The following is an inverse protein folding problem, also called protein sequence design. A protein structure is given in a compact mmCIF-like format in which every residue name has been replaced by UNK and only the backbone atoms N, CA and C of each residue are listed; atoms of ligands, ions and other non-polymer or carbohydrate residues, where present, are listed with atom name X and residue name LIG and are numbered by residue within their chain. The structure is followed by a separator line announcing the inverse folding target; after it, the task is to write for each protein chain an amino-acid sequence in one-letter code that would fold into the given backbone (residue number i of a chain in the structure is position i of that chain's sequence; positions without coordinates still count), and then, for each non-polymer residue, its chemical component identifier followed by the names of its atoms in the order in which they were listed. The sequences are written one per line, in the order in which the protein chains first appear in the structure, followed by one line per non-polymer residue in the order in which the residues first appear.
data_IF_625025853993
#
_entry.id   IF_625025853993
#
_cell.length_a   1.000
_cell.length_b   1.000
_cell.length_c   1.000
_cell.angle_alpha   90.00
_cell.angle_beta   90.00
_cell.angle_gamma   90.00
#
_symmetry.space_group_name_H-M   'P 1'
#
loop_
_entity.id
_entity.type
_entity.pdbx_description
1 polymer ?
#
# COMPACT_ATOMS: atom_id res chain seq x y z
N UNK A 1 9.72 -19.33 5.78
CA UNK A 1 8.76 -18.16 5.62
C UNK A 1 9.31 -16.83 4.30
N UNK A 2 10.75 -17.03 4.74
CA UNK A 2 10.96 -16.15 3.19
C UNK A 2 10.52 -16.59 1.87
N UNK A 3 10.50 -17.95 1.72
CA UNK A 3 10.53 -18.50 0.20
C UNK A 3 9.26 -18.19 0.12
N UNK A 4 8.12 -18.05 0.90
CA UNK A 4 6.66 -17.22 1.07
C UNK A 4 6.65 -16.60 0.47
N UNK A 5 7.59 -15.51 0.83
CA UNK A 5 6.90 -13.83 0.53
C UNK A 5 7.51 -13.78 -1.13
N UNK A 6 8.42 -14.74 -1.74
CA UNK A 6 9.16 -14.53 -2.82
C UNK A 6 7.79 -15.91 -3.90
N UNK A 7 7.16 -16.89 -3.23
CA UNK A 7 6.40 -17.55 -3.99
C UNK A 7 4.97 -16.54 -4.35
N UNK A 8 4.36 -16.03 -3.01
CA UNK A 8 3.13 -14.95 -2.89
C UNK A 8 3.78 -13.95 -4.10
N UNK A 9 4.54 -13.10 -4.07
CA UNK A 9 5.35 -11.75 -5.11
C UNK A 9 5.15 -12.75 -6.60
N UNK A 10 5.82 -14.13 -7.36
CA UNK A 10 5.58 -14.62 -8.19
C UNK A 10 4.23 -14.70 -8.52
N UNK A 11 3.54 -15.45 -8.39
CA UNK A 11 1.79 -16.11 -8.03
C UNK A 11 1.05 -14.30 -8.14
N UNK A 12 1.14 -13.31 -7.53
CA UNK A 12 0.57 -12.31 -7.98
C UNK A 12 0.54 -12.02 -8.70
N UNK A 13 1.94 -11.61 -9.00
CA UNK A 13 2.50 -11.14 -10.88
C UNK A 13 2.30 -11.83 -11.87
N UNK A 14 2.33 -12.97 -11.76
CA UNK A 14 1.60 -14.11 -13.27
C UNK A 14 0.54 -13.80 -13.09
N UNK A 15 -0.65 -12.90 -12.27
CA UNK A 15 -1.91 -12.85 -12.70
C UNK A 15 -2.43 -11.92 -13.44
N UNK A 16 -1.02 -11.18 -13.66
CA UNK A 16 -1.18 -9.80 -14.45
C UNK A 16 -1.18 -10.02 -16.17
N UNK A 17 -0.52 -11.12 -16.11
CA UNK A 17 0.14 -11.29 -17.64
C UNK A 17 -1.03 -11.03 -18.86
N UNK A 18 -2.31 -11.57 -18.70
CA UNK A 18 -3.56 -11.74 -19.50
C UNK A 18 -4.69 -10.86 -18.97
N UNK A 19 -3.68 -9.40 -18.21
CA UNK A 19 -4.81 -8.53 -18.26
C UNK A 19 -4.97 -7.59 -19.26
N UNK A 20 -6.25 -6.88 -19.16
CA UNK A 20 -6.44 -5.86 -20.44
C UNK A 20 -5.65 -4.55 -20.62
N UNK A 21 -4.92 -4.09 -21.30
CA UNK A 21 -4.69 -3.04 -21.13
C UNK A 21 -4.70 -1.84 -20.53
N UNK A 22 -5.89 -1.89 -20.94
CA UNK A 22 -7.10 -0.21 -20.24
C UNK A 22 -6.97 -0.43 -18.83
N UNK A 23 -6.60 -1.54 -18.21
CA UNK A 23 -7.03 -1.93 -16.62
C UNK A 23 -4.87 -1.75 -16.14
N UNK A 24 -4.25 -2.03 -16.99
CA UNK A 24 -2.97 -1.85 -16.74
C UNK A 24 -2.46 -0.27 -17.30
N UNK A 25 -3.06 0.44 -17.86
CA UNK A 25 -3.11 2.10 -18.09
C UNK A 25 -3.13 2.66 -16.84
N UNK A 26 -4.55 2.03 -16.28
CA UNK A 26 -4.99 2.83 -15.15
C UNK A 26 -3.97 2.67 -13.58
N UNK A 27 -3.07 1.80 -14.05
CA UNK A 27 -2.49 1.16 -12.59
C UNK A 27 -0.38 2.69 -13.19
N UNK A 28 -0.50 2.30 -14.59
CA UNK A 28 0.36 3.17 -14.78
C UNK A 28 -0.10 4.63 -14.61
N UNK A 29 -0.88 5.07 -15.12
CA UNK A 29 -1.55 6.41 -14.80
C UNK A 29 -1.73 6.63 -13.23
N UNK A 30 -1.62 5.84 -12.20
CA UNK A 30 -1.99 6.10 -10.71
C UNK A 30 -0.40 6.48 -10.33
N UNK A 31 0.45 5.50 -10.36
CA UNK A 31 1.99 5.83 -10.31
C UNK A 31 2.61 6.84 -11.02
N UNK A 32 2.60 7.27 -12.41
CA UNK A 32 2.48 8.29 -12.71
C UNK A 32 1.77 9.56 -11.66
N UNK A 33 1.12 9.47 -11.00
CA UNK A 33 0.43 10.81 -10.37
C UNK A 33 1.70 10.27 -8.94
N UNK A 34 1.77 9.63 -8.24
CA UNK A 34 2.73 8.76 -7.54
C UNK A 34 4.08 9.96 -7.08
N UNK A 35 4.42 9.09 -8.67
CA UNK A 35 5.59 9.88 -8.72
C UNK A 35 6.16 11.31 -9.02
N UNK A 36 4.58 11.84 -9.47
CA UNK A 36 4.36 13.30 -9.53
C UNK A 36 4.08 14.34 -8.44
N UNK A 37 3.98 13.74 -7.08
CA UNK A 37 3.21 14.63 -6.38
C UNK A 37 3.84 15.22 -5.71
N UNK A 38 5.24 15.77 -5.69
CA UNK A 38 5.86 17.03 -5.96
C UNK A 38 5.98 17.26 -4.45
N UNK A 39 5.90 18.78 -4.15
CA UNK A 39 5.97 18.92 -2.14
C UNK A 39 4.68 19.59 -2.23
N UNK A 40 4.23 19.45 -1.10
CA UNK A 40 3.04 19.73 -0.81
C UNK A 40 2.83 19.95 0.71
N UNK A 41 1.95 20.58 1.56
CA UNK A 41 1.52 20.68 3.09
C UNK A 41 0.19 20.44 3.06
N UNK A 42 0.22 19.58 4.10
CA UNK A 42 -1.54 18.70 4.05
C UNK A 42 -1.94 19.41 5.29
N UNK A 43 -0.96 19.87 6.10
CA UNK A 43 -1.45 20.45 8.08
C UNK A 43 -2.72 21.21 7.51
N UNK A 44 -3.19 22.19 7.05
CA UNK A 44 -4.12 23.50 6.74
C UNK A 44 -5.19 22.36 6.72
N UNK A 45 -5.28 22.32 5.46
CA UNK A 45 -6.40 21.24 4.76
C UNK A 45 -6.68 20.27 5.54
N UNK A 46 -6.36 19.31 6.20
CA UNK A 46 -6.55 17.87 7.19
C UNK A 46 -7.24 18.85 8.47
N UNK A 47 -6.09 20.04 8.77
CA UNK A 47 -6.89 21.00 10.67
C UNK A 47 -8.01 21.02 10.48
N UNK A 48 -8.62 22.16 8.94
CA UNK A 48 -10.02 22.04 8.16
C UNK A 48 -10.96 21.32 8.27
N UNK A 49 -10.10 20.36 7.65
CA UNK A 49 -11.27 19.20 7.51
C UNK A 49 -11.59 18.79 8.87
N UNK A 50 -10.75 18.19 9.94
CA UNK A 50 -11.25 18.07 10.59
C UNK A 50 -11.65 18.46 12.20
N UNK A 51 -11.77 19.50 12.23
CA UNK A 51 -12.52 21.14 12.68
C UNK A 51 -13.30 20.56 12.42
N UNK A 52 -13.89 20.38 11.27
CA UNK A 52 -15.41 20.75 10.82
C UNK A 52 -16.49 18.89 11.02
N UNK A 53 -15.29 17.78 11.16
CA UNK A 53 -16.00 16.56 11.46
C UNK A 53 -15.93 16.16 12.86
N UNK A 54 -15.19 17.16 13.45
CA UNK A 54 -15.10 16.98 14.77
C UNK A 54 -16.39 18.23 15.51
N UNK A 55 -16.47 18.77 15.05
CA UNK A 55 -17.66 20.06 15.30
C UNK A 55 -19.41 19.16 14.88
N UNK A 56 -19.37 18.43 14.05
CA UNK A 56 -20.45 17.25 13.50
C UNK A 56 -20.96 16.62 14.39
N UNK A 57 -19.34 15.67 14.81
CA UNK A 57 -19.50 14.95 15.75
C UNK A 57 -19.84 15.29 17.48
N UNK A 58 -19.63 16.34 17.64
CA UNK A 58 -19.51 16.74 18.87
C UNK A 58 -21.72 17.28 18.91
N UNK A 59 -21.76 18.05 17.97
CA UNK A 59 -23.42 17.95 17.51
C UNK A 59 -24.22 16.67 17.65
N UNK A 60 -23.87 15.86 16.69
CA UNK A 60 -24.99 14.49 17.14
C UNK A 60 -24.47 13.72 18.54
N UNK A 61 -23.36 13.75 19.51
CA UNK A 61 -23.17 13.69 20.60
C UNK A 61 -24.29 14.53 21.36
N UNK A 62 -24.04 15.65 21.60
CA UNK A 62 -24.86 17.14 22.19
C UNK A 62 -26.21 16.47 22.31
N UNK A 63 -26.45 16.04 21.21
CA UNK A 63 -28.42 15.99 20.89
C UNK A 63 -28.84 14.76 21.20
N UNK A 64 -27.78 13.33 21.08
CA UNK A 64 -28.06 12.18 21.82
C UNK A 64 -28.13 12.56 23.26
N UNK A 65 -27.22 13.08 24.11
CA UNK A 65 -27.18 12.94 25.28
C UNK A 65 -28.52 13.95 25.68
N UNK A 66 -28.84 15.11 25.10
CA UNK A 66 -30.34 16.06 25.34
C UNK A 66 -30.81 14.92 25.07
N UNK A 67 -31.29 14.28 23.99
CA UNK A 67 -32.44 13.08 23.97
C UNK A 67 -32.75 12.11 24.39
N UNK A 68 -31.98 11.60 25.48
CA UNK A 68 -31.68 10.45 26.56
C UNK A 68 -32.41 9.23 25.43
N UNK A 69 -31.62 9.48 24.15
CA UNK A 69 -32.25 8.31 23.13
C UNK A 69 -31.19 7.14 23.70
N UNK A 70 -32.08 6.06 23.35
CA UNK A 70 -31.06 4.65 23.63
C UNK A 70 -30.63 3.75 22.26
N UNK A 71 -30.93 4.58 21.45
CA UNK A 71 -29.92 4.40 19.80
C UNK A 71 -30.04 5.81 18.58
N UNK A 72 -28.60 5.38 18.50
CA UNK A 72 -28.10 5.41 16.92
C UNK A 72 -27.68 4.37 15.96
N UNK A 73 -29.53 3.41 15.31
CA UNK A 73 -29.77 2.53 15.26
C UNK A 73 -28.94 2.41 13.91
N UNK A 74 -28.93 3.45 13.75
CA UNK A 74 -28.91 3.58 11.62
C UNK A 74 -27.10 4.21 11.20
N UNK A 75 -26.32 3.14 11.04
CA UNK A 75 -25.17 3.98 10.35
C UNK A 75 -23.90 3.29 10.48
N UNK A 76 -24.00 2.06 11.22
CA UNK A 76 -23.39 1.10 11.01
C UNK A 76 -22.54 0.59 9.50
N UNK A 77 -24.02 1.02 8.58
CA UNK A 77 -23.81 0.58 7.27
C UNK A 77 -22.46 1.87 6.57
N UNK A 78 -23.19 2.90 6.69
CA UNK A 78 -22.05 4.51 6.37
C UNK A 78 -20.71 4.42 6.86
N UNK A 79 -20.72 3.40 8.18
CA UNK A 79 -19.24 4.01 8.90
C UNK A 79 -18.19 2.80 8.16
N UNK A 80 -18.91 1.32 7.45
CA UNK A 80 -17.78 1.31 6.28
C UNK A 80 -17.70 1.75 4.86
N UNK A 81 -18.51 2.68 5.20
CA UNK A 81 -18.05 3.50 3.80
C UNK A 81 -17.51 5.12 4.24
N UNK A 82 -16.27 5.15 5.07
CA UNK A 82 -16.07 5.93 5.30
C UNK A 82 -14.50 6.42 5.27
N UNK A 83 -14.03 5.50 5.03
CA UNK A 83 -12.40 5.29 4.62
C UNK A 83 -12.02 4.93 3.32
N UNK A 84 -12.26 6.02 2.42
CA UNK A 84 -11.29 4.95 0.91
C UNK A 84 -10.16 4.61 0.63
N UNK A 85 -9.26 4.23 1.48
CA UNK A 85 -7.89 4.16 1.53
C UNK A 85 -7.99 2.58 1.37
N UNK A 86 -8.99 1.79 2.06
CA UNK A 86 -8.45 0.41 2.50
C UNK A 86 -9.99 -0.30 2.73
N UNK A 87 -11.36 -0.10 1.76
CA UNK A 87 -12.02 -1.05 1.80
C UNK A 87 -12.65 -0.85 0.11
N UNK A 88 -12.61 -2.12 -0.44
CA UNK A 88 -13.41 -2.52 -1.40
C UNK A 88 -14.93 -1.82 -1.72
N UNK A 89 -15.65 -1.06 -2.75
CA UNK A 89 -16.82 -0.94 -3.14
C UNK A 89 -18.00 -2.20 -2.81
N UNK A 90 -17.39 -3.20 -2.36
CA UNK A 90 -18.20 -4.72 -2.23
C UNK A 90 -18.58 -4.69 -0.29
N UNK A 91 -18.12 -3.89 0.21
CA UNK A 91 -17.99 -4.08 1.68
C UNK A 91 -19.09 -3.27 2.15
N UNK A 92 -19.59 -2.48 1.44
CA UNK A 92 -20.44 -0.86 1.30
C UNK A 92 -22.25 -1.35 1.02
N UNK A 93 -22.20 -2.69 0.33
CA UNK A 93 -23.70 -2.70 -0.61
C UNK A 93 -24.00 -3.86 0.70
N UNK A 94 -23.83 -4.66 1.70
CA UNK A 94 -23.85 -5.83 2.55
C UNK A 94 -24.19 -5.01 3.75
N UNK A 95 -24.28 -3.44 4.14
CA UNK A 95 -24.14 -3.05 4.90
C UNK A 95 -25.27 -1.90 4.89
N UNK A 96 -25.67 -1.32 3.94
CA UNK A 96 -26.83 -0.12 2.98
C UNK A 96 -28.65 -0.77 3.51
N UNK A 97 -28.32 -2.42 3.67
CA UNK A 97 -29.35 -3.23 4.34
C UNK A 97 -30.72 -2.76 5.55
N UNK A 98 -29.60 -2.05 6.50
CA UNK A 98 -30.30 -2.32 7.63
C UNK A 98 -30.58 -0.63 8.42
N UNK A 99 -31.61 0.10 7.90
CA UNK A 99 -32.03 1.53 8.40
C UNK A 99 -33.44 1.37 8.90
N UNK A 100 -33.62 1.37 9.92
CA UNK A 100 -34.69 2.07 10.98
C UNK A 100 -34.80 3.32 11.52
N UNK A 101 -35.31 4.19 10.91
CA UNK A 101 -36.29 5.56 12.11
C UNK A 101 -35.48 6.13 13.21
N UNK A 102 -34.58 7.03 13.93
CA UNK A 102 -35.00 8.07 14.24
C UNK A 102 -34.92 9.40 14.47
N UNK A 103 -36.01 10.40 15.16
CA UNK A 103 -35.86 11.55 15.54
C UNK A 103 -34.90 12.54 13.98
N UNK A 104 -35.48 13.01 13.42
CA UNK A 104 -35.18 13.75 12.38
C UNK A 104 -34.04 14.49 12.60
N UNK A 105 -33.74 15.67 13.51
CA UNK A 105 -32.60 16.69 13.55
C UNK A 105 -31.30 15.38 13.74
N UNK A 106 -31.44 14.37 14.91
CA UNK A 106 -29.93 13.41 14.90
C UNK A 106 -29.76 13.08 13.79
N UNK A 107 -30.80 12.45 13.24
CA UNK A 107 -30.54 11.63 11.99
C UNK A 107 -29.94 12.54 10.51
N UNK A 108 -30.99 13.45 10.70
CA UNK A 108 -29.67 15.11 9.62
C UNK A 108 -28.46 14.83 10.32
N UNK A 109 -28.14 15.25 11.21
CA UNK A 109 -26.56 15.85 11.42
C UNK A 109 -25.99 14.38 11.68
N UNK A 110 -26.03 13.19 11.50
CA UNK A 110 -25.44 11.98 11.79
C UNK A 110 -25.43 11.38 10.56
N UNK A 111 -26.53 11.86 9.62
CA UNK A 111 -26.39 12.02 8.27
C UNK A 111 -25.39 12.47 7.17
N UNK A 112 -25.17 14.37 7.98
CA UNK A 112 -24.31 14.82 7.57
C UNK A 112 -22.47 14.57 7.69
N UNK A 113 -22.69 14.26 8.77
CA UNK A 113 -21.32 13.42 9.15
C UNK A 113 -20.80 12.50 8.69
N UNK A 114 -21.72 11.35 8.42
CA UNK A 114 -21.32 9.97 7.72
C UNK A 114 -21.16 10.36 6.23
N UNK A 115 -22.16 11.79 5.74
CA UNK A 115 -21.08 11.88 4.03
C UNK A 115 -20.11 12.79 4.02
N UNK A 116 -20.13 13.11 5.00
CA UNK A 116 -18.73 13.71 5.39
C UNK A 116 -17.28 12.97 5.90
N UNK A 117 -17.73 11.99 6.41
CA UNK A 117 -16.57 11.21 6.78
C UNK A 117 -16.29 9.83 5.20
N UNK A 118 -17.27 9.69 4.75
CA UNK A 118 -17.14 9.17 3.39
C UNK A 118 -16.11 10.28 2.27
N UNK A 119 -16.03 11.31 2.33
CA UNK A 119 -15.62 11.83 1.29
C UNK A 119 -13.85 12.94 1.53
N UNK A 120 -13.95 12.25 3.27
CA UNK A 120 -12.72 13.10 3.82
C UNK A 120 -11.31 13.28 2.99
N UNK A 121 -10.95 12.08 2.95
CA UNK A 121 -9.45 11.80 1.78
C UNK A 121 -9.70 12.85 0.67
N UNK A 122 -10.73 12.86 -0.25
CA UNK A 122 -11.21 13.28 -1.56
C UNK A 122 -11.05 14.80 -1.08
N UNK A 123 -11.70 15.28 -0.08
CA UNK A 123 -12.06 16.14 0.50
C UNK A 123 -10.75 17.46 0.95
N UNK A 124 -9.45 16.46 1.62
CA UNK A 124 -8.28 17.23 2.25
C UNK A 124 -7.33 17.22 1.02
N UNK A 125 -7.67 16.11 0.26
CA UNK A 125 -6.83 16.10 -1.45
C UNK A 125 -7.07 17.38 -2.14
N UNK A 126 -8.38 17.39 -2.50
CA UNK A 126 -8.85 18.66 -3.41
C UNK A 126 -8.07 20.03 -2.88
N UNK A 127 -8.09 20.04 -1.07
CA UNK A 127 -7.67 21.15 -0.24
C UNK A 127 -6.69 21.54 -0.72
N UNK A 128 -5.78 20.15 -0.74
CA UNK A 128 -4.04 20.33 -1.10
C UNK A 128 -3.72 20.85 -2.20
N UNK A 129 -3.86 20.42 -3.22
CA UNK A 129 -3.59 20.27 -4.62
C UNK A 129 -4.04 19.34 -5.55
N UNK A 130 -4.32 19.75 -6.99
CA UNK A 130 -5.02 18.86 -8.11
C UNK A 130 -4.11 17.79 -8.47
N UNK A 131 -2.67 17.65 -8.01
CA UNK A 131 -2.09 16.61 -8.24
C UNK A 131 -2.52 15.15 -7.09
N UNK A 132 -1.97 15.92 -6.14
CA UNK A 132 -2.52 15.34 -5.07
C UNK A 132 -4.17 14.25 -4.91
N UNK A 133 -5.02 15.52 -5.32
CA UNK A 133 -6.57 15.01 -5.49
C UNK A 133 -6.72 13.57 -6.85
N UNK A 134 -5.92 14.03 -7.61
CA UNK A 134 -5.95 12.95 -9.11
C UNK A 134 -5.86 12.29 -8.61
N UNK A 135 -3.92 11.96 -7.50
CA UNK A 135 -3.79 10.87 -6.82
C UNK A 135 -4.31 9.77 -6.38
N UNK A 136 -5.28 10.41 -5.14
CA UNK A 136 -5.85 9.84 -4.17
C UNK A 136 -7.43 9.22 -5.25
N UNK A 137 -7.85 9.93 -5.96
CA UNK A 137 -9.13 9.65 -7.21
C UNK A 137 -8.53 8.19 -7.80
N UNK A 138 -7.23 8.05 -8.29
CA UNK A 138 -6.69 7.06 -9.15
C UNK A 138 -6.53 5.67 -8.27
N UNK A 139 -5.90 6.05 -7.46
CA UNK A 139 -5.62 5.12 -5.82
C UNK A 139 -6.92 4.23 -5.36
N UNK A 140 -8.59 5.57 -5.45
CA UNK A 140 -9.51 4.31 -5.02
C UNK A 140 -9.73 3.57 -5.91
N UNK A 141 -10.07 4.40 -7.41
CA UNK A 141 -10.28 3.57 -8.67
C UNK A 141 -9.89 2.32 -8.39
N UNK A 142 -8.32 2.04 -8.69
CA UNK A 142 -7.45 1.24 -8.83
C UNK A 142 -7.93 -0.17 -7.69
N UNK A 143 -8.58 0.18 -6.71
CA UNK A 143 -8.62 -0.85 -5.04
C UNK A 143 -9.30 -1.81 -5.60
N UNK A 144 -9.97 -2.23 -6.05
CA UNK A 144 -10.96 -3.11 -6.64
C UNK A 144 -10.15 -3.80 -8.20
N UNK A 145 -9.31 -3.44 -8.76
CA UNK A 145 -8.81 -4.41 -9.89
C UNK A 145 -8.04 -4.87 -8.93
N UNK A 146 -7.06 -3.95 -7.90
CA UNK A 146 -5.76 -4.88 -7.17
C UNK A 146 -6.40 -5.99 -6.48
N UNK A 147 -7.48 -5.75 -5.84
CA UNK A 147 -7.79 -6.72 -5.00
C UNK A 147 -8.66 -8.10 -5.62
N UNK A 148 -8.83 -7.71 -6.92
CA UNK A 148 -9.47 -8.99 -7.53
C UNK A 148 -8.53 -10.06 -8.29
N UNK A 149 -6.83 -9.73 -8.13
CA UNK A 149 -6.15 -10.45 -8.74
C UNK A 149 -5.51 -10.99 -7.34
N UNK A 150 -5.76 -10.10 -6.03
CA UNK A 150 -5.04 -10.89 -4.73
C UNK A 150 -5.39 -12.59 -4.59
N UNK A 151 -4.50 -13.07 -4.49
CA UNK A 151 -4.19 -14.50 -4.33
C UNK A 151 -4.92 -14.45 -2.81
N UNK A 152 -5.76 -15.82 -2.80
CA UNK A 152 -6.80 -16.09 -1.84
C UNK A 152 -5.63 -16.32 -0.24
N UNK A 153 -6.05 -15.07 0.96
CA UNK A 153 -4.77 -14.21 1.89
C UNK A 153 -3.85 -13.51 1.86
N UNK A 154 -3.77 -12.70 0.45
CA UNK A 154 -3.15 -11.75 0.13
C UNK A 154 -4.28 -10.25 0.70
N UNK A 155 -3.40 -9.46 1.52
CA UNK A 155 -4.08 -7.76 1.78
C UNK A 155 -3.53 -7.52 0.47
N UNK A 156 -4.74 -6.45 0.55
CA UNK A 156 -4.60 -5.25 -0.62
C UNK A 156 -3.28 -4.43 -1.14
N UNK A 157 -3.24 -4.05 0.32
CA UNK A 157 -1.68 -3.59 0.94
C UNK A 157 -0.60 -3.63 0.40
N UNK A 158 -0.22 -5.40 0.93
CA UNK A 158 0.53 -6.08 0.30
C UNK A 158 0.56 -6.15 -1.57
N UNK A 159 -0.62 -6.65 -2.26
CA UNK A 159 -0.99 -6.35 -3.23
C UNK A 159 0.14 -5.05 -3.73
N UNK A 160 -0.41 -3.76 -3.53
CA UNK A 160 -0.13 -2.29 -3.93
C UNK A 160 1.12 -2.34 -3.51
N UNK A 161 2.15 -2.94 -2.46
CA UNK A 161 3.68 -3.10 -2.42
C UNK A 161 3.96 -3.34 -3.32
N UNK A 162 3.79 -4.89 -3.69
CA UNK A 162 4.08 -5.36 -4.63
C UNK A 162 4.14 -5.03 -6.09
N UNK A 163 2.92 -4.60 -6.60
CA UNK A 163 2.71 -4.10 -7.89
C UNK A 163 3.72 -2.66 -7.88
N UNK A 164 3.82 -1.93 -7.19
CA UNK A 164 4.73 -0.63 -7.10
C UNK A 164 6.09 -0.85 -6.81
N UNK A 165 6.40 -1.99 -6.93
CA UNK A 165 8.28 -2.46 -6.93
C UNK A 165 8.27 -3.22 -8.07
N UNK A 166 7.41 -3.94 -8.75
CA UNK A 166 7.12 -4.38 -10.10
C UNK A 166 7.12 -3.51 -11.18
N UNK A 167 6.10 -2.38 -11.10
CA UNK A 167 6.42 -0.99 -12.07
C UNK A 167 7.65 0.04 -12.33
N UNK A 168 8.34 -0.39 -10.74
CA UNK A 168 9.75 0.02 -10.20
C UNK A 168 10.55 -0.52 -11.37
N UNK A 169 10.69 -1.61 -11.25
CA UNK A 169 11.73 -3.13 -11.94
C UNK A 169 11.54 -2.98 -13.60
N UNK A 170 9.98 -2.33 -14.36
CA UNK A 170 9.86 -2.60 -15.13
C UNK A 170 10.62 -1.15 -15.77
N UNK A 171 10.13 0.14 -15.42
CA UNK A 171 10.75 1.29 -15.16
C UNK A 171 12.20 1.15 -15.17
N UNK A 172 12.63 0.77 -14.49
CA UNK A 172 14.34 0.61 -14.28
C UNK A 172 14.75 0.31 -15.60
N UNK A 173 14.53 -1.04 -16.31
CA UNK A 173 14.57 -1.60 -17.45
C UNK A 173 14.32 -0.81 -18.55
N UNK A 174 13.29 -0.57 -18.48
CA UNK A 174 12.65 -0.42 -19.91
C UNK A 174 11.21 0.68 -19.96
N UNK A 175 10.68 1.22 -20.91
CA UNK A 175 9.71 2.58 -20.67
C UNK A 175 8.63 1.12 -20.63
N UNK A 176 7.93 1.79 -19.09
CA UNK A 176 6.81 1.23 -18.23
C UNK A 176 5.40 1.84 -18.97
N UNK A 177 4.99 0.88 -19.53
CA UNK A 177 3.75 0.79 -20.65
C UNK A 177 3.46 -0.61 -20.54
N UNK A 178 1.72 -0.90 -21.09
CA UNK A 178 0.88 -2.12 -20.66
C UNK A 178 1.99 -3.22 -21.59
N UNK A 179 2.72 -2.94 -22.49
CA UNK A 179 2.89 -4.66 -23.41
C UNK A 179 4.42 -4.80 -22.57
N UNK A 180 5.16 -3.67 -22.15
CA UNK A 180 6.48 -4.10 -21.07
C UNK A 180 5.81 -4.87 -19.60
N UNK A 181 4.81 -3.94 -19.24
CA UNK A 181 4.25 -4.47 -17.86
C UNK A 181 3.77 -5.90 -17.70
N UNK A 182 2.65 -6.61 -19.33
CA UNK A 182 2.46 -7.69 -19.48
C UNK A 182 3.36 -8.59 -19.70
N UNK A 183 4.82 -8.16 -20.45
CA UNK A 183 5.66 -9.01 -21.01
C UNK A 183 6.78 -9.18 -19.17
N UNK A 184 7.13 -8.38 -18.86
CA UNK A 184 7.64 -8.90 -17.19
C UNK A 184 6.45 -10.06 -16.39
N UNK A 185 5.00 -9.28 -16.53
CA UNK A 185 4.09 -10.25 -16.38
C UNK A 185 3.87 -11.75 -16.67
N UNK A 186 4.40 -12.18 -17.74
CA UNK A 186 5.11 -13.19 -18.56
C UNK A 186 6.08 -14.17 -17.55
N UNK A 187 7.58 -13.00 -17.57
CA UNK A 187 8.17 -13.79 -16.85
C UNK A 187 8.19 -13.81 -15.61
N UNK A 188 7.54 -13.33 -14.62
CA UNK A 188 6.69 -13.56 -13.55
C UNK A 188 6.34 -15.28 -13.57
N UNK A 189 5.33 -15.53 -14.19
CA UNK A 189 5.06 -16.80 -14.79
C UNK A 189 5.55 -17.87 -15.05
N UNK A 190 6.26 -17.16 -15.74
CA UNK A 190 7.91 -18.40 -16.22
C UNK A 190 8.24 -18.76 -15.38
N UNK A 191 8.83 -18.14 -14.28
CA UNK A 191 9.84 -18.42 -13.46
C UNK A 191 8.89 -19.13 -12.48
N UNK A 192 7.48 -18.82 -11.86
CA UNK A 192 6.71 -19.35 -10.60
C UNK A 192 6.14 -20.80 -11.33
N UNK A 193 6.37 -21.32 -12.51
CA UNK A 193 6.04 -22.50 -13.05
C UNK A 193 6.97 -23.12 -13.42
N UNK A 194 8.34 -22.67 -13.09
CA UNK A 194 9.35 -23.92 -13.25
C UNK A 194 10.05 -24.70 -12.00
N UNK A 195 10.64 -25.64 -12.36
CA UNK A 195 11.42 -26.32 -11.26
C UNK A 195 12.24 -25.93 -10.55
N UNK A 196 13.45 -25.07 -11.75
CA UNK A 196 14.49 -24.17 -11.03
C UNK A 196 14.22 -23.35 -9.60
N UNK A 197 12.91 -22.70 -9.80
CA UNK A 197 12.85 -21.42 -8.81
C UNK A 197 13.07 -22.23 -7.50
N UNK A 198 12.48 -23.61 -7.51
CA UNK A 198 12.47 -24.26 -5.99
C UNK A 198 13.71 -24.14 -5.16
N UNK A 199 15.00 -23.80 -6.26
CA UNK A 199 15.85 -23.95 -5.26
C UNK A 199 16.73 -22.98 -5.05
N UNK A 200 16.07 -21.78 -5.08
CA UNK A 200 15.99 -20.70 -4.70
C UNK A 200 15.05 -20.35 -3.27
N UNK A 201 13.55 -20.79 -3.65
CA UNK A 201 13.13 -21.25 -2.31
C UNK A 201 13.93 -21.85 -1.55
N UNK A 202 14.39 -23.48 -1.47
CA UNK A 202 14.97 -23.73 -0.59
C UNK A 202 16.43 -22.96 -0.37
N UNK A 203 17.19 -22.54 -1.00
CA UNK A 203 17.91 -21.23 -0.74
C UNK A 203 18.02 -20.27 0.15
N UNK A 204 16.78 -19.53 0.36
CA UNK A 204 16.03 -18.78 0.74
C UNK A 204 15.42 -19.44 2.51
N UNK A 205 14.77 -20.33 2.51
CA UNK A 205 14.77 -20.56 3.93
C UNK A 205 15.78 -21.14 4.87
N UNK A 206 16.87 -22.15 4.23
CA UNK A 206 17.98 -22.15 5.19
C UNK A 206 18.61 -20.92 5.03
N UNK A 207 18.87 -19.95 4.23
CA UNK A 207 19.67 -18.49 4.83
C UNK A 207 18.38 -18.23 5.83
N UNK A 208 17.58 -17.80 5.69
CA UNK A 208 16.50 -17.65 7.20
C UNK A 208 16.87 -18.93 8.47
N UNK A 209 16.92 -19.52 7.82
CA UNK A 209 17.28 -20.72 9.41
C UNK A 209 18.57 -20.09 9.69
N UNK A 210 19.13 -19.80 8.98
CA UNK A 210 20.80 -20.13 9.21
C UNK A 210 21.60 -18.70 10.37
N UNK A 211 22.69 -18.85 10.86
CA UNK A 211 23.54 -17.52 11.24
C UNK A 211 22.93 -16.20 10.38
N UNK A 212 22.93 -15.73 9.18
CA UNK A 212 22.99 -15.53 8.39
C UNK A 212 24.30 -14.55 8.19
N UNK A 213 25.49 -15.36 8.22
CA UNK A 213 26.70 -14.99 8.09
C UNK A 213 27.19 -14.86 6.91
N UNK A 214 28.43 -14.15 6.34
CA UNK A 214 28.87 -13.84 4.94
C UNK A 214 28.95 -15.41 4.33
N UNK A 215 29.18 -16.58 4.89
CA UNK A 215 29.29 -17.64 3.99
C UNK A 215 27.92 -17.86 3.83
N UNK A 216 27.34 -18.14 4.83
CA UNK A 216 25.57 -18.61 4.66
C UNK A 216 24.93 -17.62 3.05
N UNK A 217 25.03 -15.88 3.33
CA UNK A 217 25.11 -14.72 2.26
C UNK A 217 25.85 -15.51 0.91
N UNK A 218 26.65 -15.86 0.99
CA UNK A 218 27.57 -16.12 0.00
C UNK A 218 26.68 -17.29 -0.87
N UNK A 219 26.58 -18.30 -0.05
CA UNK A 219 26.11 -19.68 -0.80
C UNK A 219 24.73 -19.35 -1.23
N UNK A 220 23.65 -18.38 -0.84
CA UNK A 220 22.67 -17.75 -1.28
C UNK A 220 23.19 -17.33 -2.95
N UNK A 221 24.22 -16.57 -2.72
CA UNK A 221 24.32 -15.76 -4.23
C UNK A 221 25.25 -16.71 -5.18
N UNK A 222 25.38 -17.63 -4.59
CA UNK A 222 25.81 -18.60 -5.66
C UNK A 222 24.69 -19.38 -6.54
N UNK A 223 23.48 -19.95 -5.56
CA UNK A 223 22.52 -20.14 -6.16
C UNK A 223 22.10 -19.25 -7.05
N UNK A 224 22.02 -18.34 -6.90
CA UNK A 224 21.10 -17.40 -7.74
C UNK A 224 22.04 -17.26 -9.31
N UNK A 225 23.30 -17.07 -8.80
CA UNK A 225 24.23 -17.13 -9.88
C UNK A 225 23.92 -18.29 -10.93
N UNK A 226 23.64 -19.22 -10.21
CA UNK A 226 23.71 -20.81 -10.95
C UNK A 226 21.99 -21.07 -12.07
N UNK A 227 21.31 -19.92 -12.01
CA UNK A 227 20.03 -19.95 -12.43
C UNK A 227 20.00 -20.05 -13.52
N UNK A 228 19.33 -20.71 -14.76
CA UNK A 228 19.75 -20.57 -16.07
C UNK A 228 18.15 -20.21 -16.41
N UNK A 229 18.07 -18.93 -16.34
CA UNK A 229 16.79 -17.64 -16.92
C UNK A 229 17.10 -17.35 -17.83
N UNK A 230 16.39 -16.67 -18.95
CA UNK A 230 16.33 -15.34 -19.61
C UNK A 230 16.49 -14.33 -18.65
N UNK A 231 17.46 -13.37 -19.19
CA UNK A 231 17.70 -12.21 -18.94
C UNK A 231 16.48 -11.50 -17.90
N UNK A 232 15.55 -11.58 -18.18
CA UNK A 232 13.93 -10.75 -17.44
C UNK A 232 13.89 -11.50 -16.53
N UNK A 233 13.52 -12.67 -16.72
CA UNK A 233 13.44 -13.54 -15.54
C UNK A 233 14.55 -13.73 -14.58
N UNK A 234 15.48 -13.75 -15.17
CA UNK A 234 16.72 -13.86 -13.71
C UNK A 234 16.76 -12.58 -13.18
N UNK A 235 16.49 -11.30 -13.63
CA UNK A 235 16.56 -10.12 -13.21
C UNK A 235 15.39 -10.42 -12.28
N UNK A 236 14.37 -10.36 -12.46
CA UNK A 236 12.90 -10.38 -11.41
C UNK A 236 13.19 -11.54 -10.16
N UNK A 237 14.11 -12.66 -10.23
CA UNK A 237 14.22 -13.54 -9.76
C UNK A 237 15.40 -12.85 -8.39
N UNK A 238 15.98 -11.67 -9.17
CA UNK A 238 17.41 -12.12 -8.38
C UNK A 238 17.19 -10.87 -7.25
N UNK A 239 16.70 -9.85 -8.18
CA UNK A 239 16.34 -8.44 -7.55
C UNK A 239 15.27 -8.88 -6.42
N UNK A 240 13.99 -9.70 -6.39
CA UNK A 240 12.72 -9.71 -4.98
C UNK A 240 13.59 -10.46 -4.42
N UNK A 241 14.66 -11.92 -4.58
CA UNK A 241 15.32 -12.27 -3.66
C UNK A 241 15.99 -11.62 -2.85
N UNK A 242 16.84 -10.56 -3.62
CA UNK A 242 18.08 -9.83 -2.70
C UNK A 242 16.96 -8.78 -1.43
N UNK A 243 15.86 -8.31 -2.16
CA UNK A 243 15.06 -7.45 -1.66
C UNK A 243 14.54 -8.21 0.19
N UNK A 244 14.37 -9.89 -0.36
CA UNK A 244 13.77 -10.50 0.77
C UNK A 244 15.45 -10.23 1.72
N UNK A 245 16.13 -10.65 1.56
CA UNK A 245 17.82 -10.36 2.11
C UNK A 245 17.49 -9.16 3.37
N UNK A 246 17.09 -8.32 2.72
CA UNK A 246 17.38 -6.89 2.87
C UNK A 246 16.10 -6.76 3.89
N UNK A 247 14.54 -6.72 3.90
CA UNK A 247 13.94 -6.13 4.38
C UNK A 247 13.21 -7.36 5.52
N UNK A 248 12.90 -8.19 5.11
CA UNK A 248 13.01 -9.47 5.94
C UNK A 248 13.76 -10.30 6.84
N UNK A 249 14.92 -10.47 5.93
CA UNK A 249 16.36 -11.23 6.70
C UNK A 249 17.11 -10.71 7.53
N UNK A 250 17.14 -8.85 7.44
CA UNK A 250 17.70 -7.51 7.98
C UNK A 250 19.18 -8.38 7.84
N UNK A 251 19.53 -8.69 6.29
CA UNK A 251 20.84 -8.31 6.17
C UNK A 251 21.64 -7.13 5.69
N UNK A 252 22.67 -7.04 6.36
CA UNK A 252 23.04 -5.32 5.94
C UNK A 252 23.75 -5.46 4.78
N UNK A 253 23.11 -4.01 4.09
CA UNK A 253 23.34 -4.14 2.35
C UNK A 253 25.20 -3.99 2.39
N UNK A 254 25.50 -3.99 2.99
CA UNK A 254 26.92 -3.78 2.57
C UNK A 254 27.40 -5.45 2.56
N UNK A 255 27.33 -6.56 3.42
CA UNK A 255 27.62 -7.51 3.42
C UNK A 255 26.66 -8.39 2.41
N UNK A 256 25.80 -8.19 1.81
CA UNK A 256 24.46 -8.58 0.77
C UNK A 256 25.53 -7.90 -0.85
N UNK A 257 25.80 -6.87 -0.89
CA UNK A 257 27.04 -6.17 -1.80
C UNK A 257 28.31 -7.01 -2.09
N UNK A 258 28.56 -7.21 -0.72
CA UNK A 258 29.75 -7.52 -0.90
C UNK A 258 30.37 -8.96 -2.04
N UNK A 259 28.71 -9.97 -1.23
CA UNK A 259 28.82 -11.54 -1.24
C UNK A 259 28.05 -11.51 -3.09
N UNK A 260 27.25 -10.39 -3.17
CA UNK A 260 26.86 -10.79 -5.06
C UNK A 260 27.86 -10.07 -5.83
N UNK A 261 28.99 -9.10 -5.68
CA UNK A 261 30.70 -9.15 -6.21
C UNK A 261 31.20 -10.02 -6.35
N UNK A 262 31.58 -11.30 -5.10
CA UNK A 262 31.85 -12.12 -5.00
C UNK A 262 31.34 -13.24 -5.98
N UNK A 263 30.25 -13.34 -5.60
CA UNK A 263 29.20 -14.47 -6.90
C UNK A 263 29.40 -14.07 -8.32
N UNK A 264 30.25 -13.01 -8.19
CA UNK A 264 29.83 -12.24 -9.34
C UNK A 264 28.78 -11.69 -10.50
N UNK A 265 27.83 -11.83 -9.38
CA UNK A 265 26.51 -10.79 -9.57
C UNK A 265 26.81 -9.11 -10.31
N UNK A 266 26.04 -9.08 -11.23
CA UNK A 266 25.77 -7.71 -11.55
C UNK A 266 25.58 -6.93 -10.48
N UNK A 267 26.32 -5.79 -9.86
CA UNK A 267 26.55 -4.75 -8.47
C UNK A 267 25.43 -3.99 -9.01
N UNK A 268 25.02 -3.55 -10.09
CA UNK A 268 23.91 -2.60 -10.61
C UNK A 268 22.49 -3.15 -10.12
N UNK A 269 22.47 -4.42 -10.23
CA UNK A 269 21.27 -5.51 -9.25
C UNK A 269 20.91 -5.19 -7.87
N UNK A 270 22.10 -4.87 -7.30
CA UNK A 270 22.51 -5.21 -5.81
C UNK A 270 22.86 -3.14 -5.08
N UNK A 271 22.56 -2.53 -6.47
CA UNK A 271 23.34 -1.01 -5.72
C UNK A 271 22.20 -0.48 -4.66
N UNK A 272 22.30 0.48 -4.44
CA UNK A 272 21.83 1.31 -3.07
C UNK A 272 20.52 1.85 -3.73
N UNK A 273 20.47 2.05 -5.47
CA UNK A 273 19.25 2.48 -6.22
C UNK A 273 18.21 1.23 -6.33
N UNK A 274 18.61 -0.18 -5.97
CA UNK A 274 17.47 -0.93 -6.05
C UNK A 274 17.22 -1.29 -4.74
N UNK A 275 17.68 -0.81 -3.60
CA UNK A 275 17.57 -0.58 -1.88
C UNK A 275 16.58 0.46 -2.14
N UNK A 276 16.96 1.79 -2.28
CA UNK A 276 16.19 2.78 -2.41
C UNK A 276 14.92 2.81 -2.89
N UNK A 277 14.89 2.38 -3.92
CA UNK A 277 13.39 2.05 -4.75
C UNK A 277 12.20 1.08 -3.59
N UNK A 278 12.91 0.01 -3.30
CA UNK A 278 12.50 -1.05 -2.27
C UNK A 278 12.18 -0.02 -1.05
N UNK A 279 12.96 0.70 -0.43
CA UNK A 279 12.29 0.91 0.60
C UNK A 279 11.87 2.32 0.66
N UNK A 280 11.71 3.19 -0.62
CA UNK A 280 10.55 4.03 -0.59
C UNK A 280 9.19 3.09 -0.91
N UNK A 281 9.28 1.82 -1.49
CA UNK A 281 8.03 1.21 -1.84
C UNK A 281 7.65 0.59 -0.06
N UNK A 282 8.98 0.57 0.77
CA UNK A 282 8.49 -0.01 1.62
C UNK A 282 7.61 0.70 3.11
N UNK A 283 8.40 1.97 2.79
CA UNK A 283 7.68 3.06 3.83
C UNK A 283 6.24 3.80 2.98
N UNK A 284 5.78 3.70 1.35
CA UNK A 284 4.79 3.85 0.81
C UNK A 284 3.85 2.62 1.68
N UNK A 285 3.92 1.45 1.75
CA UNK A 285 3.50 0.35 2.31
C UNK A 285 3.01 0.35 3.58
N UNK A 286 3.99 1.19 4.35
CA UNK A 286 4.34 1.33 6.11
C UNK A 286 2.69 2.53 5.59
N UNK A 287 3.01 3.88 5.24
CA UNK A 287 1.85 4.57 4.99
C UNK A 287 0.88 4.76 5.19
N UNK A 288 0.52 3.75 4.03
CA UNK A 288 -0.88 2.91 3.98
C UNK A 288 -1.63 2.07 4.89
N UNK A 289 -0.42 1.04 5.41
CA UNK A 289 -0.67 0.80 7.07
C UNK A 289 -1.84 1.75 7.80
N UNK A 290 -0.62 2.55 7.66
CA UNK A 290 -1.27 3.86 9.12
C UNK A 290 -2.67 4.72 8.89
N UNK A 291 -3.08 4.64 7.40
CA UNK A 291 -4.73 4.88 7.37
C UNK A 291 -4.89 3.85 7.43
N UNK A 292 -5.02 2.58 7.11
CA UNK A 292 -6.18 1.42 7.28
C UNK A 292 -6.32 1.15 8.58
N UNK A 293 -5.07 1.45 9.60
CA UNK A 293 -5.51 1.05 11.08
C UNK A 293 -6.30 2.12 11.85
N UNK A 294 -6.74 3.44 11.04
CA UNK A 294 -8.37 4.13 11.47
C UNK A 294 -9.45 3.23 11.30
N UNK A 295 -9.15 2.23 10.34
CA UNK A 295 -10.69 1.39 10.20
C UNK A 295 -10.85 0.53 11.57
N UNK A 296 -9.52 -0.12 11.77
CA UNK A 296 -10.28 -0.92 13.32
C UNK A 296 -10.17 0.27 14.55
N UNK A 297 -10.00 1.30 14.79
CA UNK A 297 -10.48 2.55 15.45
C UNK A 297 -11.37 2.53 15.35
N UNK A 298 -12.16 2.71 14.14
CA UNK A 298 -13.54 3.34 14.41
C UNK A 298 -14.66 1.41 14.38
N UNK A 299 -13.74 0.82 13.98
CA UNK A 299 -14.86 -0.46 14.49
C UNK A 299 -14.57 -0.44 15.87
N UNK A 300 -13.29 -0.20 16.52
CA UNK A 300 -13.52 -0.54 17.97
C UNK A 300 -14.88 0.81 18.71
N UNK A 301 -14.79 1.63 18.03
CA UNK A 301 -16.33 2.80 18.92
C UNK A 301 -16.96 2.42 18.16
N UNK A 302 -17.55 1.81 17.03
CA UNK A 302 -19.18 1.30 16.59
C UNK A 302 -19.25 -0.21 17.60
N UNK A 303 -18.22 -0.92 18.30
CA UNK A 303 -18.84 -1.91 18.97
C UNK A 303 -19.25 -1.30 20.68
N UNK A 304 -18.77 -0.01 20.66
CA UNK A 304 -19.77 0.74 22.20
C UNK A 304 -21.07 0.84 21.86
N UNK A 305 -21.64 -0.62 22.68
CA UNK A 305 -23.22 -0.61 22.83
C UNK A 305 -23.69 0.99 23.60
N UNK A 306 -23.06 1.39 24.62
CA UNK A 306 -23.76 2.57 25.23
C UNK A 306 -23.02 4.07 24.06
N UNK A 307 -24.22 4.33 23.27
CA UNK A 307 -24.37 5.59 22.58
C UNK A 307 -24.11 6.75 22.28
N UNK A 308 -23.89 7.12 23.70
CA UNK A 308 -23.32 8.48 24.53
C UNK A 308 -21.85 7.99 24.83
N UNK A 309 -21.56 7.00 25.07
CA UNK A 309 -20.01 6.85 24.98
C UNK A 309 -19.71 6.51 23.63
N UNK A 310 -19.96 6.03 22.83
CA UNK A 310 -20.09 5.71 21.30
C UNK A 310 -19.13 7.11 20.10
N UNK A 311 -20.80 8.19 20.84
CA UNK A 311 -20.42 9.43 20.31
C UNK A 311 -19.11 10.36 20.97
N UNK A 312 -19.14 10.45 22.16
CA UNK A 312 -17.81 10.88 22.67
C UNK A 312 -16.66 10.22 22.23
N UNK A 313 -16.69 9.11 22.35
CA UNK A 313 -15.38 8.38 21.87
C UNK A 313 -14.97 8.82 20.25
N UNK A 314 -15.92 8.74 19.88
CA UNK A 314 -16.12 8.94 18.07
C UNK A 314 -15.33 10.65 18.27
N UNK A 315 -15.73 11.98 19.15
CA UNK A 315 -15.60 13.63 19.17
C UNK A 315 -13.99 13.34 19.53
N UNK A 316 -13.50 12.41 20.16
CA UNK A 316 -12.20 12.25 20.99
C UNK A 316 -10.78 11.42 19.81
N UNK A 317 -11.77 10.60 19.24
CA UNK A 317 -10.81 10.08 17.84
C UNK A 317 -10.51 11.11 16.81
N UNK A 318 -11.41 11.29 16.69
CA UNK A 318 -11.37 12.41 15.12
C UNK A 318 -10.62 13.22 15.59
N UNK A 319 -10.58 14.13 16.59
CA UNK A 319 -9.19 15.13 16.99
C UNK A 319 -7.61 14.12 17.62
N UNK A 320 -7.91 13.03 17.98
CA UNK A 320 -6.55 12.44 18.25
C UNK A 320 -6.23 11.48 17.11
N UNK A 321 -6.56 10.04 16.97
CA UNK A 321 -5.41 8.85 16.17
C UNK A 321 -5.83 9.14 15.03
N UNK A 322 -7.29 9.45 14.67
CA UNK A 322 -7.67 9.18 13.52
C UNK A 322 -7.08 10.70 12.29
N UNK A 323 -7.18 11.89 12.96
CA UNK A 323 -6.50 12.83 12.74
C UNK A 323 -4.99 12.93 12.30
N UNK A 324 -4.27 12.33 13.43
CA UNK A 324 -2.38 11.98 13.37
C UNK A 324 -2.25 10.72 12.43
N UNK A 325 -3.34 9.85 11.98
CA UNK A 325 -3.12 8.81 10.99
C UNK A 325 -3.38 9.62 9.38
N UNK A 326 -3.90 10.24 9.68
CA UNK A 326 -4.32 11.25 8.13
C UNK A 326 -3.37 12.17 7.63
N UNK A 327 -2.49 12.95 9.30
CA UNK A 327 -1.21 13.74 8.70
C UNK A 327 -0.28 12.35 8.35
N UNK A 328 0.01 11.59 8.91
CA UNK A 328 1.57 10.57 9.00
C UNK A 328 0.96 9.84 7.22
N UNK A 329 -0.15 9.94 6.76
CA UNK A 329 -0.49 9.77 5.83
C UNK A 329 0.10 10.39 4.49
N UNK A 330 -0.36 11.54 4.79
CA UNK A 330 -0.01 12.53 3.63
C UNK A 330 1.28 12.95 3.83
N UNK A 331 2.19 12.98 4.64
CA UNK A 331 3.49 13.44 5.35
C UNK A 331 4.21 12.20 4.44
N UNK A 332 3.53 11.41 4.88
CA UNK A 332 4.23 9.45 4.17
C UNK A 332 4.16 9.06 2.95
N UNK A 333 3.41 9.74 2.06
CA UNK A 333 3.40 9.47 0.83
C UNK A 333 3.68 10.56 -0.16
N UNK A 334 4.16 11.74 0.55
CA UNK A 334 5.23 12.63 0.12
C UNK A 334 6.31 12.32 -0.22
N UNK A 335 6.62 12.01 1.35
CA UNK A 335 8.38 11.59 1.27
C UNK A 335 8.42 10.41 0.72
N UNK A 336 7.64 9.37 0.51
CA UNK A 336 7.97 7.97 -0.12
C UNK A 336 7.95 8.47 -2.00
N UNK A 337 7.32 9.04 -2.15
CA UNK A 337 7.53 9.63 -3.62
C UNK A 337 8.61 10.41 -3.74
N UNK A 338 9.02 11.03 -3.33
CA UNK A 338 10.66 11.66 -3.30
C UNK A 338 11.34 10.54 -3.27
N UNK A 339 11.54 10.29 -2.58
CA UNK A 339 12.57 8.87 -2.61
C UNK A 339 12.42 7.35 -3.56
N UNK A 340 11.43 7.68 -3.84
CA UNK A 340 11.27 6.95 -4.91
C UNK A 340 11.68 7.72 -6.40
N UNK A 341 11.42 8.70 -6.58
CA UNK A 341 11.81 9.28 -7.55
C UNK A 341 13.38 9.29 -7.64
N UNK A 342 13.96 9.70 -6.06
CA UNK A 342 15.67 9.78 -6.11
C UNK A 342 16.28 8.24 -6.96
N UNK A 343 15.13 7.40 -6.27
CA UNK A 343 16.02 5.78 -6.47
C UNK A 343 16.01 5.19 -8.03
N UNK A 344 14.69 5.97 -8.28
CA UNK A 344 14.54 5.53 -9.77
C UNK A 344 15.59 6.83 -11.05
N UNK A 345 15.38 7.35 -10.64
CA UNK A 345 16.51 8.80 -11.57
C UNK A 345 17.47 8.10 -11.83
N UNK A 346 17.87 8.45 -13.34
CA UNK A 346 19.41 7.66 -13.97
C UNK A 346 20.21 8.46 -13.47
N UNK A 347 21.13 8.16 -12.10
CA UNK A 347 22.45 8.21 -11.81
C UNK A 347 23.65 8.37 -12.91
N UNK A 348 23.84 9.68 -13.10
CA UNK A 348 24.75 10.18 -14.43
C UNK A 348 25.68 8.66 -13.82
N UNK A 349 25.79 7.75 -14.97
CA UNK A 349 27.32 6.88 -15.07
C UNK A 349 28.09 7.77 -14.70
N UNK A 350 29.22 8.36 -13.78
CA UNK A 350 30.36 8.41 -13.57
C UNK A 350 31.20 7.87 -14.68
N UNK A 351 31.29 8.33 -15.36
CA UNK A 351 32.72 8.21 -16.74
C UNK A 351 33.86 7.66 -15.91
N UNK A 352 34.25 6.55 -15.30
CA UNK A 352 35.41 6.08 -14.98
C UNK A 352 36.60 5.56 -16.19
#
# INVERSE_FOLDING_TARGET
MSSTDLITYLNYMSTWETESDANIDKLIAEHSLFVNLGQFDSDTAINDEFATLNDLACKVRDLTIAADATQIAADAAAVSAIWSFGMSMAAFAALEAAELIERKEISSKSKELNDKLATVDTDISKKINKNVADYVAKYKENNNLIASKAPKGLDTKTCRGNLMQFMAEVEKNTILDAANFKKYAASARIVYNSDEINKVYDALDKLNLSSRSDADVKQFMDVLKGLNYPKTELSLVQNFAIAIMFYKLKIANATIKAQAEAAGLPVEEVEATAFEAMDAVGKFVTVVAVVMSVVDVVFNILDIVDVVKQCEKMCDELNGTIKSSYKSYFDGIKEASKQYNAAIAPKQRKAA
#
